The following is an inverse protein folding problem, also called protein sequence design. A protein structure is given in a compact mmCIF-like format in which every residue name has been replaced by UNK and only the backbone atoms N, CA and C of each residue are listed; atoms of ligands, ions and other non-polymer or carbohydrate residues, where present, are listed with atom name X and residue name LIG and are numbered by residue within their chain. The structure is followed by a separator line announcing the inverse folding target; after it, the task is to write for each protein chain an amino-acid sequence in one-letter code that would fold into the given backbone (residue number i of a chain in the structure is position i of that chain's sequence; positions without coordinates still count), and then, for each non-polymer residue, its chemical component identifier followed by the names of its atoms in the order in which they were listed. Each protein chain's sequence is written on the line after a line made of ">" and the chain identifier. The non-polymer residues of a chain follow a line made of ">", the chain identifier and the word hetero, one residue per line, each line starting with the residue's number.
data_IF_818952219566
#
_entry.id   IF_818952219566
#
_cell.length_a   1.000
_cell.length_b   1.000
_cell.length_c   1.000
_cell.angle_alpha   90.00
_cell.angle_beta   90.00
_cell.angle_gamma   90.00
#
_symmetry.space_group_name_H-M   'P 1'
#
loop_
_entity.id
_entity.type
_entity.pdbx_description
1 polymer ?
#
# COMPACT_ATOMS: atom_id res chain seq x y z
N UNK A 1 -12.69 -20.08 18.63
CA UNK A 1 -13.11 -18.91 16.85
C UNK A 1 -12.00 -19.53 16.52
N UNK A 2 -11.72 -19.87 15.13
CA UNK A 2 -10.75 -19.94 14.04
C UNK A 2 -10.77 -18.52 13.34
N UNK A 3 -9.54 -17.96 13.70
CA UNK A 3 -9.04 -16.98 12.29
C UNK A 3 -8.57 -17.14 11.43
N UNK A 4 -9.15 -16.95 10.15
CA UNK A 4 -8.52 -17.23 9.00
C UNK A 4 -7.76 -15.89 8.76
N UNK A 5 -6.17 -16.42 8.35
CA UNK A 5 -5.13 -15.29 7.88
C UNK A 5 -4.76 -15.66 6.24
N UNK A 6 -4.99 -14.24 5.68
CA UNK A 6 -4.47 -14.35 4.16
C UNK A 6 -2.78 -13.58 4.14
N UNK A 7 -2.17 -14.39 3.27
CA UNK A 7 -0.99 -13.41 2.81
C UNK A 7 -1.09 -13.33 1.22
N UNK A 8 -0.46 -11.75 1.60
CA UNK A 8 -0.60 -10.90 0.54
C UNK A 8 1.20 -10.08 -0.09
N UNK A 9 1.61 -10.46 -0.89
CA UNK A 9 2.52 -8.95 -1.52
C UNK A 9 1.65 -7.94 -2.02
N UNK A 10 2.09 -6.60 -1.50
CA UNK A 10 1.65 -5.20 -1.71
C UNK A 10 3.04 -5.02 -2.60
N UNK A 11 2.42 -4.20 -3.60
CA UNK A 11 3.57 -3.67 -4.14
C UNK A 11 3.25 -1.97 -4.44
N UNK A 12 4.04 -1.32 -3.48
CA UNK A 12 3.76 0.73 -3.99
C UNK A 12 4.47 0.80 -5.46
N UNK A 13 3.72 1.50 -6.32
CA UNK A 13 4.88 1.90 -7.37
C UNK A 13 4.60 3.39 -7.14
N UNK A 14 5.96 4.20 -7.17
CA UNK A 14 6.35 5.32 -7.37
C UNK A 14 6.31 5.85 -8.65
N UNK A 15 6.19 7.44 -8.75
CA UNK A 15 5.64 8.47 -10.20
C UNK A 15 7.31 8.41 -10.35
N UNK A 16 7.37 8.36 -11.93
CA UNK A 16 8.76 9.08 -11.95
C UNK A 16 8.53 10.52 -12.44
N UNK A 17 9.20 11.13 -11.37
CA UNK A 17 8.70 12.33 -11.90
C UNK A 17 10.37 13.53 -12.34
N UNK A 18 10.50 13.82 -13.27
CA UNK A 18 11.68 14.28 -13.40
C UNK A 18 12.31 15.67 -12.84
N UNK A 19 11.55 16.07 -11.80
CA UNK A 19 11.57 17.59 -10.76
C UNK A 19 12.04 17.29 -9.60
N UNK A 20 11.66 15.87 -9.67
CA UNK A 20 12.20 15.38 -7.76
C UNK A 20 12.64 14.54 -7.80
N UNK A 21 13.56 14.08 -8.19
CA UNK A 21 14.43 12.85 -7.54
C UNK A 21 14.74 12.93 -6.37
N UNK A 22 14.54 13.26 -5.51
CA UNK A 22 14.27 13.04 -3.76
C UNK A 22 14.25 11.55 -3.27
N UNK A 23 15.55 11.26 -3.19
CA UNK A 23 15.49 9.74 -2.11
C UNK A 23 15.11 10.52 -0.83
N UNK A 24 14.09 9.65 0.54
CA UNK A 24 13.99 9.51 1.25
C UNK A 24 14.18 7.86 2.54
N UNK A 25 15.46 8.22 3.11
CA UNK A 25 16.20 6.87 3.11
C UNK A 25 15.17 6.52 4.47
N UNK A 26 14.40 6.79 5.40
CA UNK A 26 13.86 6.32 6.51
C UNK A 26 12.52 6.74 6.44
N UNK A 27 11.71 6.61 5.39
CA UNK A 27 10.29 6.54 5.46
C UNK A 27 9.30 5.62 6.12
N UNK A 28 8.58 6.17 6.39
CA UNK A 28 7.59 5.15 7.32
C UNK A 28 6.34 5.49 6.50
N UNK A 29 6.04 4.46 5.92
CA UNK A 29 4.49 3.80 5.50
C UNK A 29 3.90 3.18 6.15
N UNK A 30 2.61 4.42 6.05
CA UNK A 30 1.02 3.51 6.81
C UNK A 30 0.31 3.66 6.11
N UNK A 31 -0.39 1.99 5.86
CA UNK A 31 -1.54 1.72 4.98
C UNK A 31 -2.54 1.23 5.59
N UNK A 32 -3.58 1.96 5.99
CA UNK A 32 -5.60 1.26 6.23
C UNK A 32 -5.91 1.00 5.02
N UNK A 33 -6.20 -0.35 5.55
CA UNK A 33 -6.93 -1.35 4.29
C UNK A 33 -8.47 -1.24 5.33
N UNK A 34 -9.28 -1.31 4.54
CA UNK A 34 -10.96 -0.73 4.52
C UNK A 34 -11.73 -2.06 4.05
N UNK A 35 -12.51 -2.47 4.79
CA UNK A 35 -13.53 -3.46 4.60
C UNK A 35 -15.00 -2.58 4.97
N UNK A 36 -15.60 -1.80 3.82
CA UNK A 36 -16.88 -0.85 4.29
C UNK A 36 -17.91 -1.62 4.69
N UNK A 37 -17.68 -2.92 3.80
CA UNK A 37 -19.11 -4.17 4.20
C UNK A 37 -19.43 -4.45 5.27
N UNK A 38 -17.88 -4.78 6.02
CA UNK A 38 -18.21 -5.25 7.29
C UNK A 38 -17.38 -4.02 8.64
N UNK A 39 -17.49 -2.75 7.66
CA UNK A 39 -16.96 -2.22 8.82
C UNK A 39 -15.52 -2.59 9.57
N UNK A 40 -14.77 -3.18 8.82
CA UNK A 40 -13.29 -3.79 9.44
C UNK A 40 -12.51 -2.91 9.10
N UNK A 41 -10.98 -3.15 9.68
CA UNK A 41 -9.92 -2.12 9.15
C UNK A 41 -9.04 -2.73 9.42
N UNK A 42 -7.64 -3.10 8.78
CA UNK A 42 -6.16 -2.85 9.33
C UNK A 42 -5.57 -1.94 8.70
N UNK A 43 -4.32 -1.61 9.89
CA UNK A 43 -3.53 -0.32 9.90
C UNK A 43 -1.87 -1.56 9.13
N UNK A 44 -1.29 -1.30 8.99
CA UNK A 44 -0.09 -1.76 8.00
C UNK A 44 1.04 -0.85 8.27
N UNK A 45 2.19 -1.15 9.04
CA UNK A 45 3.12 0.06 9.10
C UNK A 45 4.50 -0.32 8.75
N UNK A 46 5.27 -0.10 7.49
CA UNK A 46 6.69 -0.31 7.54
C UNK A 46 7.48 0.61 7.15
N UNK A 47 8.78 0.48 7.30
CA UNK A 47 10.24 1.25 6.85
C UNK A 47 10.58 1.07 5.42
N UNK A 48 10.61 2.32 4.93
CA UNK A 48 11.28 2.22 3.31
C UNK A 48 12.18 3.31 3.00
N UNK A 49 13.56 2.89 2.17
CA UNK A 49 13.36 3.80 1.44
C UNK A 49 12.62 4.20 0.15
N UNK A 50 12.24 5.36 -0.24
CA UNK A 50 11.41 5.67 -1.16
C UNK A 50 12.09 6.91 -2.46
N UNK A 51 11.90 6.54 -3.67
CA UNK A 51 13.02 7.15 -4.52
C UNK A 51 11.55 7.40 -5.60
N UNK A 52 11.92 8.07 -6.58
CA UNK A 52 10.41 8.34 -7.78
C UNK A 52 11.18 6.97 -8.93
N UNK A 53 10.45 6.42 -9.36
CA UNK A 53 10.54 5.79 -10.14
C UNK A 53 10.52 4.34 -9.74
N UNK A 54 10.98 4.11 -8.90
CA UNK A 54 11.15 2.75 -8.32
C UNK A 54 9.85 1.76 -7.48
N UNK A 55 9.45 1.00 -7.30
CA UNK A 55 8.58 -0.24 -6.57
C UNK A 55 8.81 -0.22 -5.31
N UNK A 56 7.75 -0.65 -4.38
CA UNK A 56 8.08 -1.05 -2.97
C UNK A 56 7.38 -2.08 -2.48
N UNK A 57 7.85 -3.40 -2.44
CA UNK A 57 7.22 -4.55 -2.16
C UNK A 57 7.43 -4.86 -0.56
N UNK A 58 6.11 -5.26 0.17
CA UNK A 58 5.90 -5.86 1.45
C UNK A 58 5.43 -7.34 1.43
N UNK A 59 5.38 -8.26 1.71
CA UNK A 59 4.77 -9.32 2.32
C UNK A 59 3.92 -8.65 3.36
N UNK A 60 2.58 -8.94 3.29
CA UNK A 60 1.79 -8.81 4.88
C UNK A 60 0.94 -10.34 5.19
N UNK A 61 0.38 -10.37 6.40
CA UNK A 61 -0.70 -11.26 6.74
C UNK A 61 -1.96 -10.22 7.24
N UNK A 62 -3.22 -10.79 6.36
CA UNK A 62 -4.40 -9.97 7.04
C UNK A 62 -5.12 -11.12 7.00
N UNK A 63 -6.27 -10.77 7.93
CA UNK A 63 -7.51 -11.59 8.26
C UNK A 63 -8.84 -11.52 7.18
N UNK A 64 -8.71 -9.93 6.28
CA UNK A 64 -9.30 -9.78 5.07
C UNK A 64 -9.10 -10.52 4.02
N UNK A 65 -9.86 -11.28 3.71
CA UNK A 65 -10.09 -11.72 2.17
C UNK A 65 -9.52 -11.01 0.87
N UNK A 66 -9.28 -11.33 0.15
CA UNK A 66 -8.60 -10.55 -1.11
C UNK A 66 -9.90 -10.14 -1.90
N UNK A 67 -11.17 -10.16 -1.72
CA UNK A 67 -12.44 -10.01 -2.20
C UNK A 67 -12.95 -8.74 -1.35
N UNK A 68 -12.44 -8.39 -0.31
CA UNK A 68 -12.79 -7.61 1.19
C UNK A 68 -11.77 -6.13 0.93
N UNK A 69 -10.74 -6.10 0.36
CA UNK A 69 -10.35 -4.45 0.28
C UNK A 69 -10.98 -3.79 -0.77
N UNK A 70 -11.86 -2.92 -0.19
CA UNK A 70 -12.57 -1.71 -0.78
C UNK A 70 -11.61 -0.64 -0.94
N UNK A 71 -11.05 -0.40 -0.45
CA UNK A 71 -10.06 1.41 0.27
C UNK A 71 -8.68 0.50 1.10
N UNK A 72 -8.10 2.08 -0.03
CA UNK A 72 -6.27 2.15 0.76
C UNK A 72 -6.65 3.20 1.52
N UNK A 73 -5.75 3.42 2.35
CA UNK A 73 -5.53 5.32 3.31
C UNK A 73 -4.42 4.87 3.26
N UNK A 74 -3.43 5.75 2.53
CA UNK A 74 -1.91 5.88 2.87
C UNK A 74 -1.28 7.31 3.44
N UNK A 75 -0.63 6.61 4.33
CA UNK A 75 0.11 8.28 5.09
C UNK A 75 1.78 7.76 4.91
N UNK A 76 2.29 8.86 5.04
CA UNK A 76 3.61 8.60 5.23
C UNK A 76 4.51 9.98 6.19
N UNK A 77 5.61 9.51 6.56
CA UNK A 77 5.94 10.09 7.54
C UNK A 77 8.39 10.04 7.26
N UNK A 78 8.73 11.17 7.14
CA UNK A 78 10.34 10.95 6.75
C UNK A 78 11.16 10.63 7.81
N UNK A 79 10.57 9.91 8.88
CA UNK A 79 11.25 8.85 9.95
C UNK A 79 11.70 10.25 11.54
N UNK A 80 11.74 11.37 10.64
CA UNK A 80 12.44 12.81 11.77
C UNK A 80 11.63 12.97 12.96
N UNK A 81 12.16 13.08 13.78
CA UNK A 81 11.41 13.39 14.99
C UNK A 81 10.47 14.54 14.81
N UNK A 82 10.68 15.36 13.80
CA UNK A 82 10.21 16.74 14.09
C UNK A 82 10.41 16.75 12.28
N UNK A 83 8.90 17.45 11.93
CA UNK A 83 8.84 17.15 10.71
C UNK A 83 8.72 18.83 10.12
N UNK A 84 9.64 19.43 10.63
CA UNK A 84 9.46 21.02 9.87
C UNK A 84 9.20 21.38 8.60
N UNK A 85 9.64 20.67 7.60
CA UNK A 85 9.02 21.03 6.56
C UNK A 85 8.18 20.05 5.78
N UNK A 86 7.14 20.07 4.97
CA UNK A 86 6.29 19.60 4.02
C UNK A 86 7.00 19.18 3.03
N UNK A 87 6.83 17.37 2.70
CA UNK A 87 7.31 16.94 1.54
C UNK A 87 6.41 15.93 1.00
N UNK A 88 6.47 16.09 -0.66
CA UNK A 88 6.03 14.66 -1.04
C UNK A 88 6.24 13.80 -1.99
N UNK A 89 5.71 13.15 -2.22
CA UNK A 89 5.92 12.08 -2.56
C UNK A 89 4.83 11.56 -3.84
N UNK A 90 5.02 11.22 -4.78
CA UNK A 90 3.83 10.47 -5.89
C UNK A 90 3.98 9.29 -5.85
N UNK A 91 2.46 8.98 -5.84
CA UNK A 91 2.18 7.03 -6.25
C UNK A 91 1.50 7.13 -7.20
N UNK A 92 1.94 6.35 -8.20
CA UNK A 92 0.89 5.90 -9.54
C UNK A 92 -0.13 4.63 -9.00
N UNK A 93 0.26 3.90 -8.30
CA UNK A 93 -0.57 2.65 -7.73
C UNK A 93 -0.59 1.78 -6.59
N UNK A 94 -1.03 1.09 -5.88
CA UNK A 94 -0.84 0.25 -5.03
C UNK A 94 -1.48 -1.08 -5.42
N UNK A 95 -0.46 -2.12 -5.62
CA UNK A 95 -1.30 -3.76 -6.20
C UNK A 95 -1.16 -4.35 -5.04
N UNK A 96 -1.86 -5.05 -4.73
CA UNK A 96 -2.12 -6.62 -3.81
C UNK A 96 -2.36 -7.56 -4.69
N UNK A 97 -1.26 -8.20 -4.19
CA UNK A 97 -1.64 -9.61 -5.17
C UNK A 97 -1.68 -10.91 -3.54
N UNK A 98 -3.10 -11.93 -3.87
CA UNK A 98 -3.02 -13.17 -2.85
C UNK A 98 -1.74 -14.19 -3.13
N UNK A 99 -1.28 -14.47 -2.00
CA UNK A 99 -0.13 -15.49 -2.18
C UNK A 99 -0.73 -17.05 -1.67
N UNK A 100 -1.75 -16.75 -1.05
CA UNK A 100 -2.41 -17.86 -0.23
C UNK A 100 -3.80 -18.56 -1.12
N UNK A 101 -3.93 -18.82 -2.17
CA UNK A 101 -4.75 -19.39 -3.08
C UNK A 101 -4.21 -20.39 -3.94
N UNK A 102 -3.92 -21.53 -3.33
CA UNK A 102 -4.05 -23.21 -3.70
C UNK A 102 -5.32 -23.77 -3.75
N UNK A 103 -6.24 -23.26 -5.06
CA UNK A 103 -7.20 -24.37 -5.03
C UNK A 103 -7.18 -25.69 -5.50
N UNK A 104 -7.97 -26.41 -5.36
CA UNK A 104 -7.70 -28.41 -5.30
C UNK A 104 -7.68 -28.48 -7.10
N UNK A 105 -7.86 -28.10 -7.84
CA UNK A 105 -7.66 -27.76 -9.10
C UNK A 105 -6.48 -27.66 -9.94
N UNK A 106 -5.41 -27.07 -8.99
CA UNK A 106 -3.41 -26.81 -9.83
C UNK A 106 -3.87 -25.46 -10.05
N UNK A 107 -4.63 -24.60 -10.61
CA UNK A 107 -4.72 -23.25 -11.46
C UNK A 107 -4.27 -22.07 -9.65
N UNK A 108 -3.20 -21.96 -9.82
CA UNK A 108 -3.02 -20.40 -9.17
C UNK A 108 -3.57 -19.84 -10.64
N UNK A 109 -4.44 -18.45 -9.60
CA UNK A 109 -5.07 -17.45 -10.19
C UNK A 109 -4.57 -16.50 -9.44
N UNK A 110 -3.14 -16.27 -9.56
CA UNK A 110 -2.79 -15.00 -8.30
C UNK A 110 -3.94 -13.59 -8.43
N UNK A 111 -5.17 -13.73 -7.94
CA UNK A 111 -6.08 -12.96 -7.77
C UNK A 111 -5.26 -11.04 -7.25
N UNK A 112 -4.89 -10.28 -8.63
CA UNK A 112 -4.46 -9.12 -8.81
C UNK A 112 -5.32 -7.49 -8.43
N UNK A 113 -5.38 -7.57 -7.35
CA UNK A 113 -6.06 -5.64 -7.29
C UNK A 113 -5.28 -4.53 -7.66
N UNK A 114 -5.88 -3.87 -8.42
CA UNK A 114 -4.83 -2.67 -8.90
C UNK A 114 -5.93 -1.49 -8.27
N UNK A 115 -5.08 -0.60 -7.28
CA UNK A 115 -5.98 0.43 -6.43
C UNK A 115 -5.08 2.07 -7.19
N UNK A 116 -6.01 2.49 -7.66
CA UNK A 116 -6.06 3.81 -7.79
C UNK A 116 -4.53 4.30 -9.16
N UNK A 117 -4.79 3.69 -10.80
CA UNK A 117 -3.83 3.65 -11.55
C UNK A 117 -3.13 5.10 -11.80
N UNK A 118 -3.75 6.43 -11.30
CA UNK A 118 -3.02 7.84 -11.60
C UNK A 118 -2.64 8.33 -10.74
N UNK A 119 -1.13 9.22 -11.03
CA UNK A 119 -0.49 9.62 -10.06
C UNK A 119 -1.19 10.88 -8.59
N UNK A 120 -1.05 10.44 -7.76
CA UNK A 120 -1.89 10.97 -6.67
C UNK A 120 -0.26 11.69 -5.66
N UNK A 121 -0.28 12.83 -5.67
CA UNK A 121 0.98 13.67 -5.00
C UNK A 121 0.13 13.35 -3.31
N UNK A 122 1.10 12.16 -2.74
CA UNK A 122 1.07 12.48 -0.92
C UNK A 122 1.96 13.12 0.03
N UNK A 123 1.45 14.55 0.60
CA UNK A 123 2.55 14.82 1.66
C UNK A 123 2.54 13.98 2.76
N UNK A 124 4.03 14.48 3.40
CA UNK A 124 3.81 14.18 5.26
C UNK A 124 3.10 14.72 5.76
N UNK A 125 2.29 15.37 5.30
CA UNK A 125 0.68 15.99 6.51
C UNK A 125 -0.60 15.22 6.26
N UNK A 126 -0.64 14.81 5.23
CA UNK A 126 -2.13 14.25 4.82
C UNK A 126 -1.99 13.04 4.68
N UNK A 127 -3.62 12.63 4.33
CA UNK A 127 -3.84 11.04 3.83
C UNK A 127 -4.54 10.86 2.92
N UNK A 128 -3.54 9.80 1.86
CA UNK A 128 -4.63 9.80 0.06
C UNK A 128 -5.23 8.71 -0.08
N UNK A 129 -6.40 8.38 -0.22
CA UNK A 129 -7.23 7.74 -0.82
C UNK A 129 -7.37 6.77 -2.24
N UNK A 130 -7.00 5.77 -2.11
CA UNK A 130 -6.84 4.74 -3.43
C UNK A 130 -8.14 3.68 -3.19
N UNK A 131 -8.87 4.08 -4.18
CA UNK A 131 -10.01 3.15 -4.33
C UNK A 131 -9.59 1.90 -5.53
N UNK A 132 -10.30 1.04 -5.09
CA UNK A 132 -10.33 -0.13 -5.78
C UNK A 132 -10.54 -0.26 -7.43
N UNK A 133 -10.03 -0.48 -8.73
CA UNK A 133 -10.50 -0.11 -10.03
C UNK A 133 -11.25 -1.70 -10.35
#
# INVERSE_FOLDING_TARGET
>A
MNFQEFQYLITIRMSQSSENRKTVQNAKIILEFQNNRKNQKQKITFNTRLESGENYSQVIVSEMATDQFDLITMEWSDGSLIELREKSIFVDSIRIISLSKINDNQQQQNLEMIFNPESKEITNRNSVRFHKI
#
